data_IF_679483794242
#
_entry.id   IF_679483794242
#
_cell.length_a   1.000
_cell.length_b   1.000
_cell.length_c   1.000
_cell.angle_alpha   90.00
_cell.angle_beta   90.00
_cell.angle_gamma   90.00
#
_symmetry.space_group_name_H-M   'P 1'
#
loop_
_entity.id
_entity.type
_entity.pdbx_description
1 polymer ?
#
# COMPACT_ATOMS: atom_id res chain seq x y z
N UNK A 1 -19.20 6.03 -28.96
CA UNK A 1 -18.55 4.55 -28.84
C UNK A 1 -19.78 3.99 -27.85
N UNK A 2 -19.95 2.99 -28.32
CA UNK A 2 -21.65 2.26 -28.04
C UNK A 2 -21.49 1.45 -26.52
N UNK A 3 -22.03 2.14 -25.46
CA UNK A 3 -22.72 1.66 -24.28
C UNK A 3 -23.56 0.04 -24.55
N UNK A 4 -23.16 -0.62 -24.74
CA UNK A 4 -23.98 -1.97 -25.07
C UNK A 4 -24.33 -2.27 -23.93
N UNK A 5 -25.39 -2.36 -23.19
CA UNK A 5 -25.43 -2.92 -21.84
C UNK A 5 -25.37 -4.35 -21.55
N UNK A 6 -25.48 -5.07 -22.75
CA UNK A 6 -24.90 -6.91 -22.72
C UNK A 6 -23.96 -7.65 -23.03
N UNK A 7 -22.84 -6.02 -23.44
CA UNK A 7 -21.56 -6.64 -23.09
C UNK A 7 -20.56 -6.23 -21.43
N UNK A 8 -21.25 -5.41 -21.26
CA UNK A 8 -20.90 -4.86 -19.68
C UNK A 8 -21.28 -5.87 -18.89
N UNK A 9 -22.37 -6.59 -19.28
CA UNK A 9 -23.15 -7.55 -18.08
C UNK A 9 -22.55 -9.04 -18.61
N UNK A 10 -22.00 -9.40 -19.42
CA UNK A 10 -20.70 -10.66 -20.11
C UNK A 10 -19.66 -10.35 -19.30
N UNK A 11 -18.59 -8.77 -19.56
CA UNK A 11 -17.78 -8.69 -18.88
C UNK A 11 -18.16 -8.95 -17.02
N UNK A 12 -18.69 -8.55 -16.70
CA UNK A 12 -19.12 -8.57 -14.72
C UNK A 12 -19.15 -10.11 -14.65
N UNK A 13 -20.35 -11.24 -15.41
CA UNK A 13 -19.94 -12.37 -15.62
C UNK A 13 -18.94 -13.21 -15.29
N UNK A 14 -17.98 -12.65 -16.16
CA UNK A 14 -17.30 -13.18 -16.69
C UNK A 14 -15.69 -13.21 -15.04
N UNK A 15 -15.95 -11.86 -14.67
CA UNK A 15 -15.15 -11.58 -13.29
C UNK A 15 -15.07 -12.20 -12.16
N UNK A 16 -16.86 -12.18 -12.27
CA UNK A 16 -17.09 -12.90 -10.98
C UNK A 16 -17.04 -14.57 -10.98
N UNK A 17 -17.15 -15.31 -12.56
CA UNK A 17 -16.84 -16.36 -12.30
C UNK A 17 -15.23 -16.89 -11.97
N UNK A 18 -14.49 -15.97 -12.28
CA UNK A 18 -12.80 -15.76 -12.46
C UNK A 18 -13.03 -16.13 -10.10
N UNK A 19 -13.30 -15.11 -10.44
CA UNK A 19 -13.51 -14.83 -8.45
C UNK A 19 -13.58 -15.91 -7.93
N UNK A 20 -14.90 -16.62 -8.17
CA UNK A 20 -15.47 -17.90 -7.70
C UNK A 20 -14.42 -19.22 -7.92
N UNK A 21 -13.62 -19.04 -9.50
CA UNK A 21 -12.97 -20.16 -9.76
C UNK A 21 -11.35 -19.79 -8.91
N UNK A 22 -10.59 -18.91 -8.64
CA UNK A 22 -9.68 -18.77 -7.27
C UNK A 22 -10.45 -18.85 -5.61
N UNK A 23 -11.54 -18.66 -5.58
CA UNK A 23 -12.14 -18.68 -4.33
C UNK A 23 -12.73 -20.47 -4.22
N UNK A 24 -12.66 -21.24 -5.15
CA UNK A 24 -12.24 -22.82 -5.39
C UNK A 24 -11.01 -23.41 -5.08
N UNK A 25 -9.91 -22.68 -5.53
CA UNK A 25 -8.71 -22.99 -5.71
C UNK A 25 -8.34 -22.82 -4.52
N UNK A 26 -8.47 -21.41 -3.99
CA UNK A 26 -7.31 -20.85 -2.92
C UNK A 26 -8.33 -20.46 -1.48
N UNK A 27 -9.56 -21.17 -1.61
CA UNK A 27 -10.28 -20.29 -0.33
C UNK A 27 -10.86 -19.02 -0.17
N UNK A 28 -9.58 -17.96 -0.97
CA UNK A 28 -10.26 -16.60 -0.88
C UNK A 28 -9.88 -15.99 -2.10
N UNK A 29 -9.76 -14.80 -2.40
CA UNK A 29 -9.60 -14.47 -3.78
C UNK A 29 -9.24 -12.94 -3.48
N UNK A 30 -8.47 -12.15 -4.23
CA UNK A 30 -8.32 -10.63 -4.25
C UNK A 30 -8.76 -10.01 -4.99
N UNK A 31 -9.69 -8.79 -4.86
CA UNK A 31 -10.38 -8.24 -5.53
C UNK A 31 -10.05 -6.61 -6.01
N UNK A 32 -9.32 -6.04 -7.14
CA UNK A 32 -8.89 -4.56 -6.96
C UNK A 32 -10.04 -3.81 -7.88
N UNK A 33 -10.19 -2.88 -6.98
CA UNK A 33 -11.22 -1.48 -7.61
C UNK A 33 -10.09 -0.29 -7.87
N UNK A 34 -9.89 0.02 -9.37
CA UNK A 34 -9.47 1.49 -9.60
C UNK A 34 -10.37 2.41 -8.75
N UNK A 35 -9.48 3.54 -8.21
CA UNK A 35 -10.21 4.59 -7.60
C UNK A 35 -10.64 6.32 -9.07
N UNK A 36 -11.29 7.00 -8.47
CA UNK A 36 -11.45 7.82 -9.72
C UNK A 36 -10.55 8.70 -10.58
N UNK A 37 -9.04 8.21 -9.99
CA UNK A 37 -8.22 9.13 -10.68
C UNK A 37 -7.38 7.71 -10.96
N UNK A 38 -6.95 7.78 -12.16
CA UNK A 38 -6.31 6.36 -13.34
C UNK A 38 -4.51 6.88 -12.71
N UNK A 39 -4.57 7.77 -12.43
CA UNK A 39 -3.12 8.65 -12.12
C UNK A 39 -2.74 8.95 -10.84
N UNK A 40 -3.83 7.89 -9.56
CA UNK A 40 -3.44 8.25 -8.18
C UNK A 40 -4.02 7.14 -7.45
N UNK A 41 -3.44 6.23 -6.62
CA UNK A 41 -4.03 4.94 -5.87
C UNK A 41 -5.00 6.00 -5.20
N UNK A 42 -5.67 7.15 -5.32
CA UNK A 42 -6.64 7.50 -4.58
C UNK A 42 -7.64 7.18 -4.73
N UNK A 43 -8.73 6.91 -3.24
CA UNK A 43 -9.63 5.83 -3.52
C UNK A 43 -9.67 4.77 -4.18
N UNK A 44 -8.71 4.21 -4.54
CA UNK A 44 -8.21 2.64 -4.81
C UNK A 44 -8.53 1.75 -3.72
N UNK A 45 -9.39 0.85 -4.23
CA UNK A 45 -9.97 -0.05 -3.38
C UNK A 45 -9.43 -1.49 -3.56
N UNK A 46 -8.95 -2.55 -2.38
CA UNK A 46 -8.85 -4.01 -2.51
C UNK A 46 -9.45 -4.19 -1.75
N UNK A 47 -10.27 -5.89 -2.13
CA UNK A 47 -11.02 -6.68 -0.96
C UNK A 47 -10.62 -8.24 -1.35
N UNK A 48 -10.81 -8.74 -0.01
CA UNK A 48 -11.08 -10.26 -0.38
C UNK A 48 -12.45 -10.42 -0.79
N UNK A 49 -12.48 -11.63 -1.70
CA UNK A 49 -13.65 -12.50 -2.01
C UNK A 49 -13.50 -13.74 -1.23
N UNK A 50 -14.35 -14.72 -0.70
CA UNK A 50 -14.50 -15.93 -0.11
C UNK A 50 -14.69 -16.26 1.70
N UNK A 51 -13.90 -15.38 2.26
CA UNK A 51 -13.74 -15.70 3.61
C UNK A 51 -14.76 -15.33 4.40
N UNK A 52 -15.81 -15.01 3.38
CA UNK A 52 -17.44 -15.54 4.04
C UNK A 52 -17.72 -16.89 4.10
N UNK A 53 -17.68 -17.42 3.17
CA UNK A 53 -17.51 -19.11 3.18
C UNK A 53 -17.42 -20.08 4.63
N UNK A 54 -16.83 -19.46 5.15
CA UNK A 54 -15.97 -19.85 5.76
C UNK A 54 -16.23 -19.04 7.56
N UNK A 55 -17.33 -18.26 7.56
CA UNK A 55 -18.38 -17.59 8.59
C UNK A 55 -17.00 -16.01 9.05
N UNK A 56 -16.08 -15.78 8.08
CA UNK A 56 -15.02 -15.31 8.75
C UNK A 56 -15.54 -13.76 7.59
N UNK A 57 -15.38 -12.27 8.68
CA UNK A 57 -14.89 -11.06 7.51
C UNK A 57 -14.66 -11.01 6.19
N UNK A 58 -14.79 -10.12 5.34
CA UNK A 58 -13.89 -10.23 3.90
C UNK A 58 -13.10 -9.04 4.63
N UNK A 59 -12.12 -8.78 3.78
CA UNK A 59 -10.79 -7.65 4.20
C UNK A 59 -11.21 -6.87 3.09
N UNK A 60 -10.76 -5.61 3.81
CA UNK A 60 -11.17 -4.35 2.46
C UNK A 60 -9.52 -3.57 3.12
N UNK A 61 -8.85 -2.99 1.79
CA UNK A 61 -8.22 -1.87 1.99
C UNK A 61 -8.23 -1.03 1.11
N UNK A 62 -7.88 0.41 1.57
CA UNK A 62 -7.91 1.58 0.84
C UNK A 62 -6.54 1.90 0.28
N UNK A 63 -6.48 2.73 -0.52
CA UNK A 63 -5.00 3.99 -0.88
C UNK A 63 -4.19 3.32 -1.01
N UNK A 64 -3.36 1.93 -1.35
CA UNK A 64 -2.11 1.04 -1.31
C UNK A 64 -2.26 0.96 -2.96
N UNK A 65 -0.97 0.79 -3.22
CA UNK A 65 -0.78 0.58 -4.80
C UNK A 65 -1.11 -1.26 -5.15
N UNK A 66 -2.04 -1.36 -6.45
CA UNK A 66 -2.38 -2.65 -6.73
C UNK A 66 -1.32 -3.56 -5.92
N UNK A 67 -0.35 -3.89 -6.33
CA UNK A 67 0.67 -4.82 -5.65
C UNK A 67 0.73 -5.32 -4.33
N UNK A 68 0.65 -3.75 -3.61
CA UNK A 68 0.80 -4.13 -2.09
C UNK A 68 -0.28 -4.64 -1.53
N UNK A 69 -1.49 -3.63 -1.75
CA UNK A 69 -2.90 -3.97 -1.54
C UNK A 69 -2.84 -5.71 -1.73
N UNK A 70 -2.93 -6.26 -2.90
CA UNK A 70 -2.73 -7.94 -3.31
C UNK A 70 -2.22 -8.23 -2.29
N UNK A 71 -0.89 -7.92 -1.75
CA UNK A 71 -0.10 -8.98 -1.33
C UNK A 71 -0.38 -8.80 0.44
N UNK A 72 -0.94 -7.57 0.53
CA UNK A 72 -1.26 -7.66 1.99
C UNK A 72 -2.37 -8.66 2.09
N UNK A 73 -3.41 -8.24 1.39
CA UNK A 73 -4.44 -9.14 1.57
C UNK A 73 -4.98 -10.83 1.49
N UNK A 74 -3.81 -11.13 0.08
CA UNK A 74 -3.58 -12.25 0.08
C UNK A 74 -2.69 -13.24 1.21
N UNK A 75 -2.09 -12.24 1.94
CA UNK A 75 -1.15 -13.13 2.87
C UNK A 75 -2.37 -12.75 4.03
N UNK A 76 -2.62 -12.10 4.19
CA UNK A 76 -3.72 -12.05 5.64
C UNK A 76 -4.90 -13.21 5.35
N UNK A 77 -5.66 -13.09 3.61
CA UNK A 77 -6.76 -14.24 4.01
C UNK A 77 -6.22 -15.44 3.53
N UNK A 78 -4.70 -15.98 3.60
CA UNK A 78 -4.53 -17.01 3.57
C UNK A 78 -3.97 -17.60 4.77
N UNK A 79 -4.01 -16.69 5.70
CA UNK A 79 -3.87 -16.92 7.06
C UNK A 79 -5.07 -17.11 7.82
N UNK A 80 -6.47 -16.78 7.48
CA UNK A 80 -7.29 -16.84 7.98
C UNK A 80 -7.95 -18.19 7.43
N UNK A 81 -7.57 -18.45 5.53
CA UNK A 81 -7.76 -19.37 5.04
C UNK A 81 -7.37 -21.04 5.73
N UNK A 82 -6.18 -20.81 6.13
CA UNK A 82 -5.22 -22.07 6.50
C UNK A 82 -4.61 -21.69 7.65
N UNK A 83 -4.34 -21.08 8.49
CA UNK A 83 -3.95 -21.15 9.47
C UNK A 83 -5.09 -21.02 10.54
N UNK A 84 -6.17 -20.40 10.16
CA UNK A 84 -7.07 -19.92 11.23
C UNK A 84 -6.71 -18.78 12.18
N UNK A 85 -6.74 -17.99 11.38
CA UNK A 85 -6.18 -16.91 11.85
C UNK A 85 -7.75 -15.81 12.53
N UNK A 86 -8.16 -15.54 13.03
CA UNK A 86 -9.71 -14.81 13.65
C UNK A 86 -9.12 -13.21 13.35
N UNK A 87 -9.76 -12.58 12.45
CA UNK A 87 -10.05 -11.19 12.27
C UNK A 87 -10.61 -10.43 13.06
N UNK A 88 -10.83 -9.59 13.97
CA UNK A 88 -11.54 -8.63 14.76
C UNK A 88 -11.31 -7.51 14.62
N UNK A 89 -12.53 -6.39 15.06
CA UNK A 89 -12.66 -4.80 14.56
C UNK A 89 -11.55 -5.09 16.10
N UNK A 90 -10.80 -3.77 16.30
CA UNK A 90 -10.36 -3.26 17.28
C UNK A 90 -8.92 -4.04 17.41
N UNK A 91 -8.62 -4.89 16.62
CA UNK A 91 -6.90 -5.71 16.62
C UNK A 91 -5.85 -4.61 15.70
N UNK A 92 -5.03 -5.11 16.60
CA UNK A 92 -3.80 -4.28 15.79
C UNK A 92 -2.31 -5.96 16.16
N UNK A 93 -1.72 -5.79 14.32
CA UNK A 93 -1.15 -7.01 14.15
C UNK A 93 0.04 -6.59 13.35
N UNK A 94 0.94 -7.52 13.71
CA UNK A 94 1.48 -7.63 11.97
C UNK A 94 1.41 -8.60 11.16
N UNK A 95 1.03 -7.86 9.50
CA UNK A 95 0.77 -8.76 8.40
C UNK A 95 1.57 -9.57 7.93
N UNK A 96 3.14 -9.83 8.38
CA UNK A 96 4.04 -10.56 8.36
C UNK A 96 3.87 -12.18 8.18
N UNK A 97 5.10 -12.91 7.56
CA UNK A 97 4.99 -14.10 7.83
C UNK A 97 5.49 -14.84 8.79
N UNK A 98 4.63 -16.23 9.06
CA UNK A 98 4.45 -17.01 10.36
C UNK A 98 5.91 -17.43 10.82
N UNK A 99 6.92 -17.30 10.40
CA UNK A 99 8.50 -17.36 10.62
C UNK A 99 9.23 -16.34 11.31
N UNK A 100 8.00 -15.32 11.74
CA UNK A 100 9.06 -14.53 12.78
C UNK A 100 9.61 -13.18 11.85
N UNK A 101 9.93 -13.21 10.54
CA UNK A 101 10.25 -11.92 10.24
C UNK A 101 8.98 -10.58 10.57
N UNK A 102 9.85 -9.56 10.90
CA UNK A 102 9.20 -8.36 11.00
C UNK A 102 8.22 -8.03 9.72
N UNK A 103 6.44 -7.98 10.44
CA UNK A 103 5.45 -7.88 9.25
C UNK A 103 5.22 -5.95 8.92
N UNK A 104 4.66 -6.06 7.81
CA UNK A 104 3.65 -4.21 8.24
C UNK A 104 2.89 -4.51 9.42
N UNK A 105 2.99 -3.42 10.66
CA UNK A 105 1.99 -3.65 11.25
C UNK A 105 0.91 -2.77 10.46
N UNK A 106 -0.22 -3.88 10.80
CA UNK A 106 -1.71 -3.25 10.35
C UNK A 106 -3.05 -3.06 11.74
N UNK A 107 -4.24 -1.98 11.88
CA UNK A 107 -5.24 -1.93 12.88
C UNK A 107 -6.57 -2.48 11.53
N UNK A 108 -6.96 -2.71 12.84
CA UNK A 108 -8.24 -3.50 12.20
C UNK A 108 -9.58 -2.85 12.79
N UNK A 109 -10.53 -2.02 11.73
CA UNK A 109 -11.66 -1.23 12.30
C UNK A 109 -13.07 -1.96 11.34
N UNK A 110 -13.95 -1.55 11.69
CA UNK A 110 -15.40 -2.17 11.47
C UNK A 110 -15.42 -1.62 9.99
N UNK A 111 -15.74 -1.87 9.33
CA UNK A 111 -16.61 -1.21 7.95
C UNK A 111 -17.83 -1.00 8.21
N UNK A 112 -18.32 0.47 8.00
CA UNK A 112 -19.85 1.28 7.68
C UNK A 112 -20.34 0.95 6.96
N UNK A 113 -20.07 0.90 6.02
CA UNK A 113 -20.30 1.09 4.52
C UNK A 113 -19.77 0.11 3.26
N UNK A 114 -20.09 -1.44 3.01
CA UNK A 114 -19.28 -1.65 2.22
C UNK A 114 -20.17 -1.94 0.92
N UNK A 115 -21.20 -1.14 0.84
CA UNK A 115 -22.02 -1.04 -0.61
C UNK A 115 -21.01 -0.97 -1.63
N UNK A 116 -19.51 -0.80 -1.73
CA UNK A 116 -18.68 -0.93 -3.11
C UNK A 116 -18.24 -2.49 -3.51
N UNK A 117 -18.27 -2.86 -2.26
CA UNK A 117 -18.14 -4.71 -2.27
C UNK A 117 -18.72 -5.18 -3.78
N UNK A 118 -19.17 -4.71 -4.45
CA UNK A 118 -20.11 -5.77 -5.44
C UNK A 118 -19.91 -6.77 -5.98
N UNK A 119 -18.67 -7.43 -5.89
CA UNK A 119 -18.59 -8.65 -6.33
C UNK A 119 -18.91 -9.66 -4.99
N UNK A 120 -18.91 -9.45 -4.09
CA UNK A 120 -18.80 -9.89 -2.50
C UNK A 120 -20.48 -9.55 -2.92
N UNK A 121 -21.12 -8.74 -2.70
CA UNK A 121 -22.90 -8.63 -2.73
C UNK A 121 -23.41 -9.42 -3.58
N UNK A 122 -23.04 -9.48 -5.03
CA UNK A 122 -23.64 -10.59 -6.15
C UNK A 122 -23.36 -11.63 -5.30
N UNK A 123 -21.88 -12.03 -5.08
CA UNK A 123 -22.33 -13.80 -4.86
C UNK A 123 -22.50 -13.92 -3.24
N UNK A 124 -22.63 -13.25 -2.50
CA UNK A 124 -22.71 -13.69 -1.23
C UNK A 124 -23.98 -12.96 -0.23
N UNK A 125 -24.45 -11.53 -1.43
CA UNK A 125 -25.42 -11.30 -0.39
C UNK A 125 -24.27 -10.20 0.49
N UNK A 126 -25.16 -9.53 1.89
CA UNK A 126 -24.53 -8.35 2.50
C UNK A 126 -23.92 -9.01 3.57
N UNK A 127 -22.69 -8.71 3.78
CA UNK A 127 -21.24 -9.77 4.65
C UNK A 127 -20.89 -8.71 5.19
N UNK A 128 -20.53 -8.96 6.29
CA UNK A 128 -19.36 -8.40 7.66
C UNK A 128 -17.98 -8.12 7.06
N UNK A 129 -17.74 -7.21 6.87
CA UNK A 129 -16.18 -6.59 6.65
C UNK A 129 -15.49 -5.55 7.64
N UNK A 130 -13.92 -5.73 7.57
CA UNK A 130 -13.15 -5.45 8.35
C UNK A 130 -12.42 -4.23 7.02
N UNK A 131 -11.74 -3.19 7.57
CA UNK A 131 -10.85 -2.94 6.59
C UNK A 131 -9.66 -3.08 7.95
N UNK A 132 -8.41 -3.23 7.09
CA UNK A 132 -7.01 -3.22 7.76
C UNK A 132 -6.43 -2.24 6.84
N UNK A 133 -5.84 -1.04 7.95
CA UNK A 133 -5.57 0.00 8.06
C UNK A 133 -4.39 -0.18 8.60
N UNK A 134 -3.44 0.10 6.96
CA UNK A 134 -1.94 0.15 7.19
C UNK A 134 -0.98 1.58 7.53
N UNK A 135 -0.14 1.18 7.73
CA UNK A 135 1.15 2.27 8.66
C UNK A 135 1.80 2.74 7.53
N UNK A 136 2.31 4.18 7.59
CA UNK A 136 3.04 4.60 6.72
C UNK A 136 4.07 4.52 6.35
N UNK A 137 5.83 4.86 5.99
CA UNK A 137 6.73 3.97 6.19
C UNK A 137 7.67 4.21 7.18
N UNK A 138 6.98 5.16 8.13
CA UNK A 138 7.55 5.46 9.04
C UNK A 138 6.66 4.68 10.60
N UNK A 139 5.89 3.72 9.87
CA UNK A 139 4.81 2.91 10.87
C UNK A 139 3.92 3.84 11.86
N UNK A 140 3.77 4.62 11.28
CA UNK A 140 2.53 5.63 11.62
C UNK A 140 1.07 5.38 10.99
N UNK A 141 0.36 5.20 11.82
CA UNK A 141 -1.29 5.21 11.64
C UNK A 141 -1.92 6.23 11.35
N UNK A 142 -3.11 6.32 10.10
CA UNK A 142 -3.55 7.61 10.12
C UNK A 142 -4.09 8.41 11.12
N UNK A 143 -4.41 7.80 12.24
CA UNK A 143 -4.36 8.96 13.06
C UNK A 143 -3.37 9.71 14.19
N UNK A 144 -1.88 8.88 13.94
CA UNK A 144 -0.80 9.50 14.89
C UNK A 144 -0.47 10.54 14.03
N UNK A 145 0.44 11.28 15.29
CA UNK A 145 0.72 12.34 15.05
C UNK A 145 1.92 11.98 14.21
N UNK A 146 2.19 13.24 12.88
CA UNK A 146 2.92 13.37 11.88
C UNK A 146 3.24 12.00 11.09
N UNK A 147 1.45 11.40 11.00
CA UNK A 147 1.42 10.66 9.84
C UNK A 147 1.92 11.24 8.30
N UNK A 148 2.30 10.49 7.49
CA UNK A 148 3.50 10.67 6.18
C UNK A 148 2.67 11.12 5.06
N UNK A 149 1.09 10.49 5.34
CA UNK A 149 0.49 10.13 3.90
C UNK A 149 -0.64 11.11 3.92
N UNK A 150 -1.63 11.50 2.76
CA UNK A 150 -2.97 12.11 2.98
C UNK A 150 -3.57 11.65 3.38
N UNK A 151 -4.66 12.40 4.22
CA UNK A 151 -5.88 11.78 4.86
C UNK A 151 -6.70 11.08 4.08
N UNK A 152 -7.07 11.81 2.70
CA UNK A 152 -7.88 11.23 1.59
C UNK A 152 -7.02 9.96 0.64
N UNK A 153 -5.77 9.23 0.84
CA UNK A 153 -5.17 8.45 0.48
C UNK A 153 -5.62 7.08 1.26
N UNK A 154 -5.48 7.19 2.56
CA UNK A 154 -6.20 5.77 3.31
C UNK A 154 -7.68 6.34 3.85
N UNK A 155 -8.19 6.41 2.96
CA UNK A 155 -10.03 6.54 3.29
C UNK A 155 -10.44 5.78 4.33
N UNK A 156 -10.59 5.80 5.80
CA UNK A 156 -11.32 5.03 7.04
C UNK A 156 -13.02 4.58 6.60
N UNK A 157 -13.17 3.59 6.52
CA UNK A 157 -14.84 3.53 6.33
C UNK A 157 -15.28 3.15 7.81
N UNK A 158 -14.95 3.52 8.82
CA UNK A 158 -15.61 3.35 9.75
C UNK A 158 -14.68 3.91 11.06
N UNK A 159 -15.00 3.65 12.20
CA UNK A 159 -14.48 4.37 13.63
C UNK A 159 -13.43 3.40 13.95
N UNK A 160 -13.02 4.27 14.20
CA UNK A 160 -11.42 3.86 15.15
C UNK A 160 -11.48 3.82 16.51
N UNK A 161 -11.72 2.61 17.12
CA UNK A 161 -11.58 2.47 18.21
C UNK A 161 -10.68 2.88 19.83
N UNK A 162 -11.16 3.52 20.74
CA UNK A 162 -10.43 4.12 21.48
C UNK A 162 -8.79 3.59 22.21
N UNK A 163 -8.59 2.25 21.93
CA UNK A 163 -7.41 1.13 22.59
C UNK A 163 -6.68 0.94 21.14
N UNK A 164 -7.29 1.42 19.86
CA UNK A 164 -6.43 1.87 18.49
C UNK A 164 -5.86 3.01 18.47
N UNK A 165 -6.72 4.25 18.68
CA UNK A 165 -6.22 5.47 18.91
C UNK A 165 -5.18 5.50 20.14
N UNK A 166 -4.89 4.54 21.07
CA UNK A 166 -4.43 4.84 21.93
C UNK A 166 -3.03 4.17 21.71
N UNK A 167 -2.70 3.41 20.58
CA UNK A 167 -1.64 2.83 20.70
C UNK A 167 -0.45 3.86 20.36
N UNK A 168 0.95 3.49 20.30
CA UNK A 168 1.87 4.06 20.80
C UNK A 168 2.41 4.44 19.72
N UNK A 169 2.44 6.03 19.56
CA UNK A 169 3.23 6.93 18.28
C UNK A 169 4.72 6.14 18.18
N UNK A 170 5.25 5.37 17.15
CA UNK A 170 6.36 4.92 16.81
C UNK A 170 7.45 6.92 17.18
N UNK A 171 8.20 6.77 17.81
CA UNK A 171 9.10 7.62 18.15
C UNK A 171 10.18 7.71 17.09
N UNK A 172 9.81 7.49 15.73
CA UNK A 172 10.70 7.17 14.56
C UNK A 172 11.57 9.03 14.59
N UNK A 173 13.16 8.25 14.80
CA UNK A 173 13.94 9.65 14.82
C UNK A 173 13.95 10.25 13.17
N UNK A 174 14.21 11.64 12.61
CA UNK A 174 13.68 12.08 11.57
C UNK A 174 15.08 11.44 10.94
N UNK A 175 14.77 10.77 9.45
CA UNK A 175 15.29 10.11 8.71
C UNK A 175 16.99 11.01 8.64
N UNK A 176 18.30 10.06 8.49
CA UNK A 176 19.55 10.97 8.66
C UNK A 176 19.54 12.20 7.71
N UNK A 177 19.33 11.63 6.68
CA UNK A 177 18.42 12.61 5.40
C UNK A 177 17.99 14.15 5.66
N UNK A 178 16.64 13.75 6.33
CA UNK A 178 16.24 14.95 7.27
C UNK A 178 16.77 15.60 8.14
N UNK A 179 18.11 15.22 9.01
CA UNK A 179 18.07 15.33 10.39
C UNK A 179 19.60 16.21 10.06
N UNK A 180 20.52 15.53 9.17
CA UNK A 180 22.05 15.81 9.07
C UNK A 180 22.25 16.81 7.89
N UNK A 181 21.88 17.04 6.78
CA UNK A 181 21.43 17.67 5.58
C UNK A 181 20.85 17.75 4.56
N UNK A 182 20.11 18.60 4.01
CA UNK A 182 19.12 18.64 2.84
C UNK A 182 19.80 18.04 1.22
N UNK A 183 21.30 17.65 1.68
CA UNK A 183 22.33 17.24 0.58
C UNK A 183 22.45 15.74 0.61
N UNK A 184 22.11 15.65 1.66
CA UNK A 184 22.12 13.91 2.07
C UNK A 184 21.34 12.99 1.53
N UNK A 185 21.18 11.62 0.87
CA UNK A 185 19.86 10.64 0.85
C UNK A 185 20.55 9.76 1.09
N UNK A 186 19.38 8.37 1.28
CA UNK A 186 19.41 7.58 1.73
C UNK A 186 19.05 6.74 0.33
N UNK A 187 20.02 5.85 0.33
CA UNK A 187 20.25 4.64 -1.05
C UNK A 187 20.57 3.22 -0.25
N UNK A 188 20.72 2.23 -0.97
CA UNK A 188 21.15 0.92 -0.85
C UNK A 188 21.94 0.55 -1.61
N UNK A 189 22.65 -0.63 -1.42
CA UNK A 189 24.37 -0.67 -1.31
C UNK A 189 24.61 -1.70 -3.26
N UNK A 190 23.07 -1.87 -3.59
CA UNK A 190 22.99 -1.88 -4.84
C UNK A 190 23.43 -1.12 -5.81
N UNK A 191 22.65 0.29 -5.47
CA UNK A 191 22.40 1.55 -5.88
C UNK A 191 23.67 1.72 -6.54
N UNK A 192 24.86 1.89 -4.82
CA UNK A 192 26.31 2.54 -5.23
C UNK A 192 27.02 1.56 -5.46
N UNK A 193 26.94 0.36 -6.04
CA UNK A 193 27.34 -0.68 -6.51
C UNK A 193 27.18 -0.55 -8.36
N UNK A 194 26.04 0.44 -8.46
CA UNK A 194 25.88 0.94 -10.14
C UNK A 194 24.45 0.86 -10.51
N UNK A 195 23.65 -0.30 -9.61
CA UNK A 195 22.38 0.02 -9.88
C UNK A 195 21.47 1.08 -10.29
N UNK A 196 20.77 0.93 -11.30
CA UNK A 196 20.07 2.29 -11.63
C UNK A 196 19.08 2.15 -10.26
N UNK A 197 19.14 3.82 -9.95
CA UNK A 197 17.74 4.29 -9.56
C UNK A 197 16.69 4.25 -9.99
N UNK A 198 15.59 3.80 -9.88
CA UNK A 198 14.25 3.47 -10.48
C UNK A 198 13.08 4.52 -9.43
N UNK A 199 13.50 4.70 -8.50
CA UNK A 199 12.20 5.21 -7.57
C UNK A 199 13.13 6.53 -6.92
N UNK A 200 12.19 7.33 -6.29
CA UNK A 200 12.78 8.59 -5.92
C UNK A 200 11.98 8.83 -5.00
N UNK A 201 11.81 9.07 -3.65
CA UNK A 201 10.79 9.44 -2.54
C UNK A 201 11.30 10.66 -1.84
N UNK A 202 10.63 11.82 -2.48
CA UNK A 202 10.92 13.10 -1.31
C UNK A 202 10.06 12.43 -0.19
N UNK A 203 10.55 12.14 1.42
CA UNK A 203 9.43 12.06 2.09
C UNK A 203 8.95 12.65 2.96
N UNK A 204 7.68 13.02 3.52
CA UNK A 204 7.28 14.02 3.89
C UNK A 204 8.01 14.88 5.28
N UNK A 205 9.20 14.08 5.96
CA UNK A 205 9.80 14.46 7.28
C UNK A 205 10.91 15.50 6.60
N UNK A 206 11.02 15.44 5.33
CA UNK A 206 12.17 16.01 4.37
C UNK A 206 13.13 15.44 3.53
N UNK A 207 13.15 14.18 3.99
CA UNK A 207 14.30 13.38 3.25
C UNK A 207 13.97 12.76 2.31
N UNK A 208 15.00 11.98 1.65
CA UNK A 208 15.44 11.89 0.51
C UNK A 208 16.16 10.68 0.29
N UNK A 209 14.89 9.59 -0.55
CA UNK A 209 15.66 8.08 -0.23
C UNK A 209 15.47 7.47 -2.18
N UNK A 210 16.73 7.29 -2.67
CA UNK A 210 17.02 6.87 -3.77
C UNK A 210 17.45 5.46 -4.04
N UNK A 211 16.22 4.45 -4.50
CA UNK A 211 16.05 3.19 -4.91
C UNK A 211 15.98 2.27 -5.91
N UNK A 212 16.41 1.41 -6.26
CA UNK A 212 16.78 0.22 -7.46
C UNK A 212 16.19 -0.34 -7.09
N UNK A 213 14.96 -1.11 -8.45
CA UNK A 213 13.81 -2.16 -8.71
C UNK A 213 13.22 -2.44 -7.60
N UNK A 214 12.72 -3.26 -7.59
CA UNK A 214 11.51 -4.02 -6.47
C UNK A 214 12.35 -4.44 -5.15
N UNK A 215 12.38 -3.14 -3.95
CA UNK A 215 12.87 -3.31 -3.20
C UNK A 215 12.61 -4.33 -2.00
N UNK A 216 13.28 -5.72 -2.24
CA UNK A 216 13.18 -6.33 -0.93
C UNK A 216 14.98 -6.76 -0.69
N UNK A 217 16.07 -5.63 -0.62
CA UNK A 217 17.52 -5.73 -0.70
C UNK A 217 17.31 -5.59 1.14
N UNK A 218 17.68 -6.31 2.18
CA UNK A 218 18.23 -6.65 3.33
C UNK A 218 18.98 -5.85 3.63
N UNK A 219 19.70 -5.26 2.54
CA UNK A 219 21.12 -4.30 2.62
C UNK A 219 20.85 -3.01 3.79
N UNK A 220 21.82 -2.84 4.60
CA UNK A 220 22.21 -1.72 5.81
C UNK A 220 21.70 -0.34 4.80
N UNK A 221 20.90 0.40 4.97
CA UNK A 221 20.71 1.69 4.15
C UNK A 221 22.19 2.43 4.26
N UNK A 222 22.05 3.14 3.48
CA UNK A 222 23.27 4.01 3.21
C UNK A 222 23.27 5.32 3.30
N UNK A 223 23.46 6.33 3.86
CA UNK A 223 23.76 7.98 3.43
C UNK A 223 24.29 8.42 2.81
N UNK A 224 24.43 9.34 1.64
CA UNK A 224 25.00 9.45 0.44
C UNK A 224 25.38 10.76 0.32
N UNK A 225 25.52 11.60 -0.16
CA UNK A 225 26.02 12.81 -0.77
C UNK A 225 24.87 12.60 -1.99
N UNK A 226 23.95 13.60 -2.34
CA UNK A 226 23.34 13.63 -3.90
C UNK A 226 23.83 14.04 -4.79
N UNK A 227 25.16 14.60 -4.49
CA UNK A 227 25.61 15.19 -5.87
C UNK A 227 26.50 13.90 -6.32
N UNK A 228 26.72 12.89 -5.63
CA UNK A 228 27.72 11.66 -6.36
C UNK A 228 26.45 10.79 -6.94
N UNK A 229 25.37 10.62 -6.50
CA UNK A 229 24.58 9.68 -7.41
C UNK A 229 24.09 10.88 -8.92
N UNK A 230 24.06 12.36 -8.58
CA UNK A 230 23.63 12.98 -9.55
C UNK A 230 24.57 12.92 -10.60
N UNK A 231 25.98 12.74 -10.11
CA UNK A 231 27.21 12.56 -11.13
C UNK A 231 26.94 11.68 -11.89
N UNK A 232 26.96 10.48 -11.45
CA UNK A 232 26.53 9.00 -11.54
C UNK A 232 25.58 8.85 -12.93
N UNK A 233 24.16 9.60 -12.32
CA UNK A 233 23.15 9.73 -13.40
C UNK A 233 22.71 11.14 -13.39
N UNK A 234 22.81 11.99 -14.49
CA UNK A 234 22.40 13.23 -14.03
C UNK A 234 21.02 13.57 -14.36
N UNK A 235 20.03 12.37 -14.79
CA UNK A 235 18.40 12.87 -15.12
C UNK A 235 17.93 13.16 -13.13
N UNK A 236 18.68 12.21 -12.65
CA UNK A 236 18.76 12.25 -11.33
C UNK A 236 18.14 14.35 -10.84
N UNK A 237 18.81 15.09 -10.72
CA UNK A 237 18.90 16.37 -11.07
C UNK A 237 17.45 16.97 -10.59
N UNK A 238 16.47 16.47 -11.92
CA UNK A 238 15.48 16.75 -12.16
C UNK A 238 13.94 15.77 -11.25
N UNK A 239 14.40 14.67 -10.89
CA UNK A 239 13.44 13.38 -9.60
C UNK A 239 13.71 14.23 -7.89
N UNK A 240 15.06 15.32 -7.54
CA UNK A 240 15.43 15.23 -6.52
C UNK A 240 14.66 17.13 -6.59
N UNK A 241 13.64 17.57 -7.23
CA UNK A 241 12.98 18.51 -7.33
C UNK A 241 11.69 18.46 -6.82
N UNK A 242 11.21 17.18 -6.74
CA UNK A 242 10.01 16.99 -6.49
C UNK A 242 9.73 17.69 -5.14
N UNK A 243 8.45 18.00 -4.34
CA UNK A 243 8.14 18.18 -3.42
C UNK A 243 8.08 17.69 -2.17
N UNK A 244 7.91 17.80 -1.15
CA UNK A 244 8.16 16.87 -0.22
C UNK A 244 6.57 15.91 -0.16
N UNK A 245 6.58 14.53 0.43
CA UNK A 245 5.57 13.95 0.08
C UNK A 245 5.15 13.44 -1.15
N UNK A 246 5.86 13.41 -1.87
CA UNK A 246 6.19 13.04 -3.64
C UNK A 246 6.94 11.69 -3.72
N UNK A 247 6.61 11.07 -4.62
CA UNK A 247 7.98 10.34 -5.25
C UNK A 247 7.80 10.11 -7.16
N UNK A 248 9.10 9.85 -7.61
CA UNK A 248 9.08 9.92 -8.96
C UNK A 248 9.47 8.35 -9.46
N UNK A 249 9.41 7.98 -10.66
CA UNK A 249 9.18 6.39 -10.84
C UNK A 249 10.08 6.51 -12.18
N UNK A 250 11.00 5.49 -12.72
CA UNK A 250 11.09 5.26 -14.05
C UNK A 250 11.30 3.66 -14.62
N UNK A 251 11.36 3.36 -15.46
CA UNK A 251 11.57 1.99 -16.15
C UNK A 251 12.28 1.26 -15.75
N UNK A 252 13.77 2.42 -16.23
CA UNK A 252 15.21 2.02 -16.33
C UNK A 252 16.04 3.17 -16.46
N UNK A 253 17.33 2.71 -16.29
CA UNK A 253 18.38 4.28 -15.86
C UNK A 253 18.09 5.12 -17.77
N UNK A 254 18.12 6.44 -17.47
CA UNK A 254 17.97 6.97 -18.90
C UNK A 254 16.75 7.27 -19.31
N UNK A 255 15.53 6.82 -18.78
CA UNK A 255 14.27 6.98 -19.24
C UNK A 255 13.59 8.00 -18.38
N UNK A 256 12.95 8.60 -18.58
CA UNK A 256 12.01 10.10 -18.25
C UNK A 256 11.22 9.65 -17.34
N UNK A 257 11.61 10.29 -15.87
CA UNK A 257 10.90 10.75 -14.85
C UNK A 257 9.15 10.68 -15.10
N UNK A 258 8.62 9.56 -14.51
CA UNK A 258 7.36 10.14 -14.02
C UNK A 258 6.86 10.34 -12.53
N UNK A 259 6.81 11.54 -12.45
CA UNK A 259 6.63 11.94 -11.19
C UNK A 259 4.80 12.02 -10.62
N UNK A 260 4.77 11.16 -9.50
CA UNK A 260 3.75 11.00 -8.49
C UNK A 260 3.50 12.15 -7.54
N UNK A 261 2.39 13.31 -8.06
CA UNK A 261 2.37 13.65 -6.01
C UNK A 261 1.74 12.37 -5.13
N UNK A 262 1.77 12.38 -4.06
CA UNK A 262 0.97 12.02 -3.46
C UNK A 262 0.05 12.78 -2.83
N UNK A 263 -1.32 12.89 -2.85
CA UNK A 263 -2.12 14.20 -3.12
C UNK A 263 -1.77 15.29 -2.17
N UNK A 264 -2.07 16.02 -2.61
CA UNK A 264 -1.75 17.71 -2.04
C UNK A 264 -2.56 17.99 -0.80
N UNK A 265 -1.91 18.11 -0.15
CA UNK A 265 -1.92 18.87 1.34
C UNK A 265 -3.80 19.10 1.81
#
# INVERSE_FOLDING_TARGET
MSDDPKAAGAEVDGILAELEGMVAEHGVAVRMVAGPHPASDEGALAYTVGLSLKDQPELLCTGLPPESAHALLDQLGRRVVQQGLVLEAGQHLEAGHPDGSEGLPVAVIPVQDASDLDAVRQLYGSRSVLQVVWTDSTGRFPWHEGYANPSSLQQLRGPVDEDLLALPCPDVPPSPAAAENEELVVTTQAVLDGAAVTVVWHTADGGWQLLGGDVTDDTVPAAVHREELVEADHSLAVALTIPAGSRATREGAGQDWVQWPLGSA
#
